data_IF_936252235724
#
_entry.id   IF_936252235724
#
_cell.length_a   1.000
_cell.length_b   1.000
_cell.length_c   1.000
_cell.angle_alpha   90.00
_cell.angle_beta   90.00
_cell.angle_gamma   90.00
#
_symmetry.space_group_name_H-M   'P 1'
#
loop_
_entity.id
_entity.type
_entity.pdbx_description
1 polymer ?
#
# COMPACT_ATOMS: atom_id res chain seq x y z
N UNK A 1 15.97 -10.28 11.89
CA UNK A 1 14.96 -10.36 12.39
C UNK A 1 14.06 -11.93 12.33
N UNK A 2 13.45 -12.22 13.42
CA UNK A 2 12.96 -13.96 13.41
C UNK A 2 12.71 -14.32 11.69
N UNK A 3 12.69 -15.35 11.66
CA UNK A 3 12.12 -16.11 10.77
C UNK A 3 10.49 -16.18 11.11
N UNK A 4 9.93 -16.29 12.38
CA UNK A 4 8.79 -16.69 12.78
C UNK A 4 8.25 -14.72 12.22
N UNK A 5 8.69 -13.68 12.64
CA UNK A 5 8.40 -12.24 12.43
C UNK A 5 8.17 -11.96 11.04
N UNK A 6 9.15 -12.63 10.19
CA UNK A 6 9.33 -12.35 8.86
C UNK A 6 7.83 -13.27 8.30
N UNK A 7 7.44 -14.41 8.67
CA UNK A 7 6.23 -15.03 8.27
C UNK A 7 4.80 -14.49 8.57
N UNK A 8 5.04 -13.75 9.98
CA UNK A 8 3.82 -13.16 10.45
C UNK A 8 3.34 -11.83 9.65
N UNK A 9 4.48 -10.88 9.08
CA UNK A 9 4.56 -9.59 8.06
C UNK A 9 3.57 -10.48 6.88
N UNK A 10 4.22 -11.86 6.16
CA UNK A 10 3.63 -12.36 5.13
C UNK A 10 2.14 -12.47 5.00
N UNK A 11 1.14 -11.92 6.44
CA UNK A 11 0.00 -12.69 6.70
C UNK A 11 -1.04 -11.37 5.99
N UNK A 12 -0.56 -9.96 6.53
CA UNK A 12 -1.07 -8.63 5.96
C UNK A 12 -1.32 -8.39 4.21
N UNK A 13 0.30 -9.42 4.09
CA UNK A 13 0.35 -9.02 2.39
C UNK A 13 -0.21 -9.83 1.11
N UNK A 14 -0.16 -10.94 2.07
CA UNK A 14 -0.88 -12.16 1.56
C UNK A 14 -2.05 -12.10 1.53
N UNK A 15 -3.04 -11.37 2.42
CA UNK A 15 -4.21 -10.59 2.24
C UNK A 15 -4.56 -9.84 1.46
N UNK A 16 -3.48 -8.78 1.02
CA UNK A 16 -3.78 -7.46 0.45
C UNK A 16 -3.52 -8.56 -1.29
N UNK A 17 -2.79 -9.92 -1.32
CA UNK A 17 -2.65 -9.82 -2.53
C UNK A 17 -4.07 -10.94 -3.05
N UNK A 18 -4.90 -11.86 -1.89
CA UNK A 18 -6.02 -12.28 -2.27
C UNK A 18 -7.16 -10.92 -2.76
N UNK A 19 -6.99 -9.59 -1.49
CA UNK A 19 -8.39 -8.89 -1.78
C UNK A 19 -7.71 -8.18 -2.90
N UNK A 20 -6.22 -7.75 -3.86
CA UNK A 20 -5.95 -6.98 -4.82
C UNK A 20 -7.29 -6.95 -5.97
N UNK A 21 -7.87 -8.77 -6.36
CA UNK A 21 -8.21 -8.86 -7.39
C UNK A 21 -10.26 -8.47 -6.94
N UNK A 22 -10.74 -8.25 -5.84
CA UNK A 22 -11.66 -7.68 -5.73
C UNK A 22 -11.90 -6.03 -5.18
N UNK A 23 -10.32 -5.44 -5.16
CA UNK A 23 -10.46 -3.87 -5.17
C UNK A 23 -10.42 -3.56 -6.34
N UNK A 24 -9.20 -4.06 -7.62
CA UNK A 24 -9.08 -3.84 -8.51
C UNK A 24 -10.50 -3.56 -9.38
N UNK A 25 -11.47 -4.32 -9.05
CA UNK A 25 -12.41 -4.71 -10.22
C UNK A 25 -13.80 -3.71 -9.63
N UNK A 26 -13.80 -3.77 -8.19
CA UNK A 26 -14.21 -2.68 -7.36
C UNK A 26 -14.37 -1.17 -7.83
N UNK A 27 -13.18 -0.91 -8.14
CA UNK A 27 -12.39 0.31 -8.28
C UNK A 27 -12.30 1.11 -9.77
N UNK A 28 -12.13 -0.45 -10.63
CA UNK A 28 -12.31 0.26 -12.15
C UNK A 28 -13.88 -0.11 -12.39
N UNK A 29 -14.86 -0.02 -11.73
CA UNK A 29 -16.55 -0.23 -12.32
C UNK A 29 -17.04 1.12 -11.71
N UNK A 30 -16.64 1.16 -9.87
CA UNK A 30 -17.86 1.72 -9.10
C UNK A 30 -16.47 3.08 -8.50
N UNK A 31 -15.58 2.99 -8.80
CA UNK A 31 -14.32 3.88 -8.55
C UNK A 31 -14.29 4.06 -6.97
N UNK A 32 -14.51 3.49 -6.28
CA UNK A 32 -14.85 2.92 -4.72
C UNK A 32 -13.89 1.99 -4.19
N UNK A 33 -12.91 2.38 -3.10
CA UNK A 33 -12.79 0.82 -2.67
C UNK A 33 -13.86 0.24 -1.65
N UNK A 34 -14.21 -1.17 -1.52
CA UNK A 34 -15.03 -1.33 -0.27
C UNK A 34 -14.40 -0.97 1.25
N UNK A 35 -14.55 -0.34 2.23
CA UNK A 35 -14.29 -0.64 3.52
C UNK A 35 -14.00 -1.35 3.85
N UNK A 36 -14.48 -2.87 3.98
CA UNK A 36 -14.44 -4.01 4.37
C UNK A 36 -12.88 -4.65 4.48
N UNK A 37 -12.82 -4.36 3.28
CA UNK A 37 -11.46 -4.80 2.40
C UNK A 37 -9.61 -3.72 2.91
N UNK A 38 -10.40 -2.20 2.91
CA UNK A 38 -9.56 -1.46 3.43
C UNK A 38 -9.53 -1.73 4.82
N UNK A 39 -10.52 -1.73 5.52
CA UNK A 39 -10.10 -1.78 7.00
C UNK A 39 -9.49 -3.04 7.71
N UNK A 40 -9.43 -4.01 7.08
CA UNK A 40 -9.41 -5.34 7.33
C UNK A 40 -7.60 -5.35 7.15
N UNK A 41 -7.29 -4.73 6.01
CA UNK A 41 -5.96 -4.78 5.52
C UNK A 41 -5.22 -3.47 6.08
N UNK A 42 -6.02 -2.39 7.32
CA UNK A 42 -5.01 -1.75 8.01
C UNK A 42 -5.26 -2.85 9.25
N UNK A 43 -5.74 -3.47 9.83
CA UNK A 43 -5.99 -3.91 11.04
C UNK A 43 -4.88 -5.41 11.05
N UNK A 44 -4.82 -6.09 9.98
CA UNK A 44 -3.93 -6.98 10.03
C UNK A 44 -2.42 -6.32 9.74
N UNK A 45 -2.51 -5.32 9.11
CA UNK A 45 -1.08 -4.58 8.96
C UNK A 45 -0.92 -4.04 10.68
N UNK A 46 -1.55 -3.14 11.46
CA UNK A 46 -1.36 -3.09 12.07
C UNK A 46 -1.29 -4.20 13.63
N UNK A 47 -1.97 -5.11 13.34
CA UNK A 47 -1.83 -6.45 14.53
C UNK A 47 -0.06 -7.20 13.83
N UNK A 48 0.37 -7.11 12.84
CA UNK A 48 1.28 -8.06 12.47
C UNK A 48 2.40 -7.01 13.06
N UNK A 49 2.52 -5.80 12.69
CA UNK A 49 3.37 -5.27 12.61
C UNK A 49 3.91 -4.86 14.28
N UNK A 50 2.47 -5.20 15.20
CA UNK A 50 2.53 -4.87 16.40
C UNK A 50 3.43 -5.91 17.23
N UNK A 51 2.57 -7.10 16.72
CA UNK A 51 3.23 -8.42 17.16
C UNK A 51 4.70 -8.53 17.27
N UNK A 52 5.23 -7.96 15.98
CA UNK A 52 6.57 -8.43 15.46
C UNK A 52 7.20 -7.08 16.50
N UNK A 53 6.78 -6.03 16.56
CA UNK A 53 7.12 -5.36 17.37
C UNK A 53 8.11 -5.45 18.77
N UNK A 54 6.86 -6.54 19.69
CA UNK A 54 6.88 -6.36 21.05
C UNK A 54 8.12 -8.03 20.56
N UNK A 55 7.59 -8.95 19.93
CA UNK A 55 8.36 -10.23 19.82
C UNK A 55 9.99 -10.09 19.43
N UNK A 56 10.59 -9.10 18.87
CA UNK A 56 11.82 -8.99 17.93
C UNK A 56 12.93 -7.20 19.09
N UNK A 57 11.84 -7.06 19.91
CA UNK A 57 12.25 -5.57 20.92
C UNK A 57 12.14 -4.53 19.52
N UNK A 58 11.55 -4.44 18.55
CA UNK A 58 11.64 -3.69 17.01
C UNK A 58 10.90 -2.31 17.72
N UNK A 59 10.40 -1.85 18.48
CA UNK A 59 9.66 -0.72 18.91
C UNK A 59 9.70 0.77 17.81
N UNK A 60 11.07 0.76 18.03
CA UNK A 60 11.85 1.97 17.05
C UNK A 60 11.22 2.12 15.77
N UNK A 61 11.53 0.61 14.75
CA UNK A 61 10.95 0.87 13.67
C UNK A 61 9.48 0.97 13.79
N UNK A 62 8.32 0.10 14.49
CA UNK A 62 7.30 0.38 14.98
C UNK A 62 6.61 1.75 14.90
N UNK A 63 7.31 2.46 15.90
CA UNK A 63 6.92 3.75 15.79
C UNK A 63 7.32 4.95 14.27
N UNK A 64 8.51 4.49 13.62
CA UNK A 64 8.80 5.09 12.55
C UNK A 64 7.28 4.53 11.33
N UNK A 65 7.08 3.60 11.63
CA UNK A 65 6.54 2.74 10.25
C UNK A 65 5.08 3.75 10.80
N UNK A 66 4.51 3.29 11.81
CA UNK A 66 2.98 4.14 12.32
C UNK A 66 2.78 5.77 12.48
N UNK A 67 4.26 6.17 12.25
CA UNK A 67 4.40 7.70 12.06
C UNK A 67 4.19 8.34 10.77
N UNK A 68 4.93 7.31 10.25
CA UNK A 68 4.70 7.35 8.21
C UNK A 68 3.48 6.94 7.64
N UNK A 69 2.70 6.11 8.63
CA UNK A 69 1.37 5.29 8.08
C UNK A 69 0.08 6.42 8.11
N UNK A 70 0.42 7.29 9.58
CA UNK A 70 -0.25 8.07 10.48
C UNK A 70 -0.25 9.55 9.39
N UNK A 71 1.10 10.08 9.22
CA UNK A 71 1.33 10.59 8.35
C UNK A 71 0.38 10.92 7.01
N UNK A 72 0.78 9.67 6.53
CA UNK A 72 0.07 9.50 4.70
C UNK A 72 -1.95 9.34 4.89
N UNK A 73 -1.84 9.14 5.93
CA UNK A 73 -3.10 9.09 6.58
C UNK A 73 -3.87 10.57 6.91
N UNK A 74 -2.96 11.43 7.25
CA UNK A 74 -3.76 12.67 7.84
C UNK A 74 -3.42 13.83 6.54
N UNK A 75 -2.18 13.49 5.54
CA UNK A 75 -2.32 14.00 4.61
C UNK A 75 -3.24 13.45 3.12
N UNK A 76 -3.54 12.36 3.39
CA UNK A 76 -4.94 12.54 2.29
C UNK A 76 -6.14 12.36 2.88
N UNK A 77 -6.19 12.06 3.82
CA UNK A 77 -7.72 12.80 4.67
C UNK A 77 -7.80 14.67 4.36
N UNK A 78 -6.73 14.99 3.93
CA UNK A 78 -6.74 16.82 3.60
C UNK A 78 -7.15 16.43 2.13
N UNK A 79 -6.28 15.65 1.45
CA UNK A 79 -6.59 15.76 0.21
C UNK A 79 -7.88 15.19 -0.29
N UNK A 80 -8.71 14.35 0.45
CA UNK A 80 -9.70 13.46 0.11
C UNK A 80 -10.92 14.50 0.41
N UNK A 81 -10.57 15.76 1.50
CA UNK A 81 -11.49 16.77 1.99
C UNK A 81 -11.49 17.97 1.11
N UNK A 82 -10.49 18.49 0.08
CA UNK A 82 -9.97 19.47 -0.58
C UNK A 82 -10.00 19.25 -1.80
N UNK A 83 -9.47 18.30 -2.64
CA UNK A 83 -9.20 17.72 -3.65
C UNK A 83 -9.40 16.39 -4.59
N UNK A 84 -11.18 16.05 -3.70
CA UNK A 84 -11.86 14.95 -4.39
C UNK A 84 -11.07 13.30 -4.32
N UNK A 85 -10.12 13.23 -3.57
CA UNK A 85 -9.28 11.96 -3.47
C UNK A 85 -9.94 11.02 -2.81
N UNK A 86 -10.10 10.23 -3.31
CA UNK A 86 -11.32 8.78 -3.04
C UNK A 86 -10.80 8.50 -1.12
N UNK A 87 -11.44 8.26 -0.23
CA UNK A 87 -11.34 8.09 1.13
C UNK A 87 -10.88 6.30 0.82
N UNK A 88 -11.05 5.40 -0.05
CA UNK A 88 -10.67 4.15 -0.43
C UNK A 88 -9.02 3.98 -0.32
N UNK A 89 -8.65 5.10 -1.24
CA UNK A 89 -7.28 5.30 -1.48
C UNK A 89 -6.54 5.50 -0.18
N UNK A 90 -6.78 6.41 0.23
CA UNK A 90 -6.30 6.43 1.86
C UNK A 90 -6.23 5.67 2.30
N UNK A 91 -7.58 4.86 2.67
CA UNK A 91 -6.75 3.84 3.49
C UNK A 91 -6.03 2.58 3.18
N UNK A 92 -6.10 2.04 1.86
CA UNK A 92 -5.46 1.52 1.29
C UNK A 92 -3.82 1.67 1.00
N UNK A 93 -3.61 2.80 1.27
CA UNK A 93 -2.35 3.39 0.98
C UNK A 93 -1.82 3.31 2.56
N UNK A 94 -2.64 3.72 3.91
CA UNK A 94 -2.17 3.87 4.66
C UNK A 94 -1.66 2.40 5.38
N UNK A 95 -2.26 1.53 5.05
CA UNK A 95 -2.05 -0.37 5.37
C UNK A 95 -0.79 -0.66 4.30
N UNK A 96 -0.74 0.00 3.40
CA UNK A 96 0.51 -0.75 2.35
C UNK A 96 1.70 0.35 2.93
N UNK A 97 1.46 1.23 3.41
CA UNK A 97 3.05 2.03 3.90
C UNK A 97 3.33 1.86 4.88
N UNK A 98 2.32 1.19 6.03
CA UNK A 98 2.50 0.71 7.56
C UNK A 98 3.57 -0.43 7.46
N UNK A 99 3.28 -1.54 5.95
CA UNK A 99 4.02 -2.60 5.86
C UNK A 99 5.37 -2.37 5.13
N UNK A 100 5.53 -1.22 4.00
CA UNK A 100 6.86 -0.95 3.54
C UNK A 100 7.51 0.00 4.55
N UNK A 101 6.94 0.65 5.39
CA UNK A 101 7.59 1.54 6.34
C UNK A 101 8.19 0.76 7.49
N UNK A 102 7.78 -0.40 7.74
CA UNK A 102 8.26 -1.28 8.67
C UNK A 102 9.78 -1.64 8.01
N UNK A 103 9.78 -2.00 6.95
CA UNK A 103 10.79 -2.74 6.00
C UNK A 103 12.20 -1.73 5.91
N UNK A 104 11.70 -0.37 5.38
CA UNK A 104 12.50 0.97 5.22
C UNK A 104 11.42 2.19 4.71
N UNK A 105 11.34 3.30 5.26
CA UNK A 105 10.54 4.31 4.92
C UNK A 105 11.27 4.70 3.71
N UNK A 106 12.05 4.23 3.08
CA UNK A 106 13.07 4.76 1.16
C UNK A 106 11.54 4.12 0.41
N UNK A 107 11.45 2.41 0.83
CA UNK A 107 10.30 1.76 -0.29
C UNK A 107 9.00 2.21 -0.52
N UNK A 108 8.51 3.10 0.75
CA UNK A 108 7.57 4.11 0.60
C UNK A 108 7.32 4.89 -0.39
N UNK A 109 8.16 5.79 -0.19
CA UNK A 109 8.66 6.58 -1.58
C UNK A 109 8.63 6.15 -2.57
N UNK A 110 9.80 5.09 -2.75
CA UNK A 110 9.59 4.19 -3.89
C UNK A 110 8.20 3.32 -4.80
N UNK A 111 7.78 3.62 -3.70
CA UNK A 111 6.02 2.63 -4.50
C UNK A 111 5.40 3.77 -4.11
N UNK A 112 5.06 4.67 -3.91
CA UNK A 112 4.58 6.36 -4.29
C UNK A 112 4.63 6.35 -5.46
N UNK A 113 6.11 7.16 -5.64
CA UNK A 113 6.86 7.69 -7.10
C UNK A 113 6.70 6.48 -7.96
N UNK A 114 6.54 5.38 -7.95
CA UNK A 114 6.12 4.48 -8.90
C UNK A 114 4.44 4.24 -9.07
N UNK A 115 3.53 4.39 -8.02
CA UNK A 115 2.58 4.29 -8.50
C UNK A 115 1.80 5.32 -8.91
N UNK A 116 2.19 6.78 -8.49
CA UNK A 116 1.99 8.00 -9.34
C UNK A 116 2.47 8.15 -10.84
N UNK A 117 3.86 7.74 -11.08
CA UNK A 117 4.21 7.67 -11.99
C UNK A 117 3.12 6.59 -13.38
N UNK A 118 3.09 5.18 -12.80
CA UNK A 118 2.52 4.56 -13.99
C UNK A 118 0.82 4.95 -13.75
N UNK A 119 0.61 5.78 -12.48
CA UNK A 119 -1.00 6.56 -12.93
C UNK A 119 -0.67 7.56 -13.89
N UNK A 120 -0.10 8.25 -13.92
CA UNK A 120 -0.15 9.76 -14.91
C UNK A 120 0.57 9.05 -16.12
N UNK A 121 1.67 7.89 -16.42
CA UNK A 121 1.45 7.63 -17.71
C UNK A 121 0.23 7.09 -18.54
N UNK A 122 -0.54 6.69 -17.86
CA UNK A 122 -1.99 5.52 -18.58
C UNK A 122 -2.65 7.17 -18.52
N UNK A 123 -2.90 7.53 -17.79
CA UNK A 123 -3.98 8.63 -18.04
C UNK A 123 -3.02 9.55 -19.18
N UNK A 124 -2.10 9.83 -19.34
CA UNK A 124 -1.44 10.76 -20.35
C UNK A 124 -1.87 9.81 -21.66
N UNK A 125 -1.37 8.72 -21.86
CA UNK A 125 -2.02 7.99 -22.87
C UNK A 125 -3.39 7.87 -23.14
N UNK A 126 -4.05 7.77 -22.26
CA UNK A 126 -5.32 8.10 -22.58
C UNK A 126 -5.82 8.84 -22.85
N UNK A 127 -5.80 10.29 -22.47
CA UNK A 127 -5.81 11.41 -23.28
C UNK A 127 -5.24 11.33 -24.30
N UNK A 128 -4.05 11.47 -25.11
CA UNK A 128 -3.41 11.56 -26.07
C UNK A 128 -4.46 10.78 -27.07
N UNK A 129 -5.22 9.53 -26.67
CA UNK A 129 -6.05 8.50 -27.62
C UNK A 129 -7.64 9.08 -27.73
N UNK A 130 -7.25 9.98 -26.84
CA UNK A 130 -9.16 10.97 -26.85
C UNK A 130 -10.33 9.96 -26.20
N UNK A 131 -9.34 8.73 -25.73
CA UNK A 131 -10.26 7.89 -24.75
C UNK A 131 -10.38 8.41 -23.55
N UNK A 132 -9.66 9.19 -23.04
CA UNK A 132 -9.66 9.95 -21.54
C UNK A 132 -10.14 11.32 -21.53
N UNK A 133 -11.02 12.09 -20.86
CA UNK A 133 -10.81 13.37 -20.68
C UNK A 133 -10.14 13.61 -19.78
N UNK A 134 -10.34 14.92 -19.25
CA UNK A 134 -9.43 16.04 -17.82
C UNK A 134 -10.74 15.71 -17.12
N UNK A 135 -11.76 15.11 -17.04
CA UNK A 135 -12.86 15.18 -16.49
C UNK A 135 -12.97 13.76 -16.26
N UNK A 136 -12.69 13.34 -16.51
CA UNK A 136 -12.84 11.40 -16.58
C UNK A 136 -11.82 11.15 -14.93
N UNK A 137 -12.35 10.40 -14.22
CA UNK A 137 -12.09 9.44 -12.84
C UNK A 137 -11.00 8.88 -13.06
N UNK A 138 -9.84 8.60 -12.38
CA UNK A 138 -8.92 8.11 -12.40
C UNK A 138 -9.10 6.82 -11.74
N UNK A 139 -9.21 5.25 -11.53
CA UNK A 139 -9.30 4.52 -10.89
C UNK A 139 -7.40 4.32 -10.27
N UNK A 140 -7.45 4.46 -9.24
CA UNK A 140 -5.93 4.55 -8.40
C UNK A 140 -5.71 3.56 -8.24
N UNK A 141 -6.71 2.75 -7.68
CA UNK A 141 -6.51 1.60 -6.70
C UNK A 141 -5.51 0.75 -7.38
N UNK A 142 -5.33 0.14 -8.55
CA UNK A 142 -4.59 -0.74 -9.51
C UNK A 142 -3.12 -0.73 -9.22
N UNK A 143 -2.78 1.01 -9.48
CA UNK A 143 -1.71 1.39 -9.50
C UNK A 143 -1.06 1.60 -8.21
N UNK A 144 -1.63 1.72 -7.25
CA UNK A 144 -1.06 1.81 -5.61
C UNK A 144 -0.82 0.26 -5.65
N UNK A 145 -1.96 -0.97 -5.80
CA UNK A 145 -1.14 -1.96 -5.74
C UNK A 145 -0.21 -2.58 -6.02
N UNK A 146 -0.01 -1.93 -7.34
CA UNK A 146 1.31 -2.68 -8.30
C UNK A 146 2.62 -1.63 -7.67
N UNK A 147 2.56 -0.91 -7.11
CA UNK A 147 3.46 0.22 -6.74
C UNK A 147 4.03 -0.88 -5.26
N UNK A 148 3.19 -1.13 -4.69
CA UNK A 148 2.97 -2.19 -3.12
C UNK A 148 3.65 -3.05 -3.36
N UNK A 149 3.16 -4.43 -4.51
CA UNK A 149 3.81 -5.56 -4.08
C UNK A 149 5.34 -5.23 -5.07
N UNK A 150 5.59 -4.44 -5.90
CA UNK A 150 7.01 -3.71 -6.31
C UNK A 150 8.18 -4.32 -5.36
N UNK A 151 7.19 -3.36 -4.39
CA UNK A 151 8.09 -2.95 -3.54
C UNK A 151 8.24 -3.76 -2.01
N UNK A 152 7.10 -4.84 -1.98
CA UNK A 152 6.88 -5.60 -0.78
C UNK A 152 7.48 -6.96 -1.03
N UNK A 153 8.60 -7.12 -2.58
CA UNK A 153 8.97 -8.53 -2.81
C UNK A 153 9.93 -8.34 -2.30
N UNK A 154 10.83 -7.19 -1.85
CA UNK A 154 12.33 -6.50 -2.09
C UNK A 154 12.61 -7.41 -0.61
N UNK A 155 11.70 -7.69 0.61
CA UNK A 155 11.99 -8.34 2.22
C UNK A 155 11.56 -10.21 1.12
N UNK A 156 11.08 -10.29 0.82
CA UNK A 156 11.46 -11.79 0.34
C UNK A 156 12.45 -12.18 -0.60
N UNK A 157 13.04 -11.18 -1.61
CA UNK A 157 14.02 -11.27 -2.27
C UNK A 157 15.54 -11.69 -1.05
N UNK A 158 15.68 -10.89 -0.41
CA UNK A 158 16.46 -10.97 0.29
C UNK A 158 16.16 -12.01 1.66
N UNK A 159 15.40 -12.60 2.25
CA UNK A 159 15.50 -13.74 2.67
C UNK A 159 15.25 -14.78 1.91
N UNK A 160 14.97 -15.24 0.88
CA UNK A 160 15.58 -15.95 -0.51
C UNK A 160 16.94 -16.17 -0.49
N UNK A 161 17.66 -15.02 -0.64
CA UNK A 161 19.06 -14.74 -0.58
C UNK A 161 19.93 -15.60 0.77
N UNK A 162 19.16 -14.84 1.41
CA UNK A 162 19.80 -15.54 2.99
C UNK A 162 19.78 -17.18 3.32
N UNK A 163 18.89 -17.28 3.10
CA UNK A 163 18.63 -18.55 3.44
C UNK A 163 19.37 -19.69 2.14
N UNK A 164 19.61 -19.16 1.28
CA UNK A 164 20.61 -19.79 0.20
C UNK A 164 22.14 -19.94 0.37
N UNK A 165 22.28 -18.75 1.18
CA UNK A 165 24.56 -19.03 1.60
C UNK A 165 24.54 -19.23 2.76
#
# INVERSE_FOLDING_TARGET
>A
MSLVAELILLIPTGYLLFASIPLIVFDLREHRLPNRFTYSAIALSIFATCFVAVSDDRYQQFFIAVAISLSTFGIGYLLAKYADVGMGDVKLLTATNLLLAWHSPSLVLFALTMSFTLASLVSAIGLLMGRLSWKTPLAMGPYLLLGFFVFAAYPLMKITSEALS
#
